data_IF_299313464777
#
_entry.id   IF_299313464777
#
_cell.length_a   1.000
_cell.length_b   1.000
_cell.length_c   1.000
_cell.angle_alpha   90.00
_cell.angle_beta   90.00
_cell.angle_gamma   90.00
#
_symmetry.space_group_name_H-M   'P 1'
#
loop_
_entity.id
_entity.type
_entity.pdbx_description
1 polymer ?
#
# COMPACT_ATOMS: atom_id res chain seq x y z
N UNK A 1 37.20 13.96 39.24
CA UNK A 1 36.95 12.89 38.94
C UNK A 1 38.38 12.31 38.60
N UNK A 2 38.29 11.21 38.08
CA UNK A 2 39.36 10.45 37.51
C UNK A 2 39.02 10.45 35.60
N UNK A 3 40.00 10.43 35.17
CA UNK A 3 39.81 10.95 33.61
C UNK A 3 39.23 9.90 32.89
N UNK A 4 38.54 9.25 33.48
CA UNK A 4 37.81 7.98 33.13
C UNK A 4 36.31 7.85 33.02
N UNK A 5 36.49 8.66 35.00
CA UNK A 5 34.59 9.34 35.19
C UNK A 5 33.95 10.45 34.26
N UNK A 6 35.39 11.54 33.86
CA UNK A 6 34.84 12.81 33.27
C UNK A 6 34.83 12.58 31.43
N UNK A 7 35.19 11.36 31.01
CA UNK A 7 34.89 10.87 29.82
C UNK A 7 33.37 10.23 29.77
N UNK A 8 33.57 9.68 30.34
CA UNK A 8 32.83 8.58 31.22
C UNK A 8 30.49 9.67 31.05
N UNK A 9 31.04 10.67 32.10
CA UNK A 9 29.89 11.74 32.15
C UNK A 9 29.33 12.52 31.01
N UNK A 10 30.44 12.67 29.90
CA UNK A 10 30.29 13.01 28.55
C UNK A 10 29.92 12.19 27.82
N UNK A 11 29.63 11.17 27.83
CA UNK A 11 29.25 9.79 27.13
C UNK A 11 27.31 9.64 27.06
N UNK A 12 26.62 9.76 26.07
CA UNK A 12 25.08 9.44 26.42
C UNK A 12 25.38 7.76 25.80
N UNK A 13 25.55 6.68 26.41
CA UNK A 13 25.74 5.49 26.27
C UNK A 13 25.43 4.53 27.35
N UNK A 14 24.54 3.50 27.10
CA UNK A 14 23.56 2.66 27.70
C UNK A 14 24.53 1.18 28.54
N UNK A 15 25.83 1.92 28.95
CA UNK A 15 26.69 0.38 30.03
C UNK A 15 26.80 1.82 30.54
N UNK A 16 27.32 0.78 31.64
CA UNK A 16 27.11 1.01 33.53
C UNK A 16 29.09 1.57 33.49
N UNK A 17 29.05 2.63 34.42
CA UNK A 17 30.59 2.97 34.44
C UNK A 17 31.48 1.67 34.88
N UNK A 18 30.92 1.06 35.76
CA UNK A 18 31.96 -0.15 35.88
C UNK A 18 32.41 -1.11 34.79
N UNK A 19 31.20 -1.35 33.92
CA UNK A 19 31.67 -2.06 32.33
C UNK A 19 32.60 -0.71 31.70
N UNK A 20 32.33 0.23 31.09
CA UNK A 20 33.24 1.21 30.70
C UNK A 20 34.45 1.61 31.44
N UNK A 21 34.79 1.56 32.58
CA UNK A 21 36.17 0.92 33.36
C UNK A 21 36.57 -0.33 33.25
N UNK A 22 35.95 -1.00 33.08
CA UNK A 22 36.38 -2.27 32.70
C UNK A 22 37.56 -2.77 31.20
N UNK A 23 36.47 -1.99 30.66
CA UNK A 23 36.86 -2.13 28.59
C UNK A 23 37.85 -1.33 28.79
N UNK A 24 37.98 -0.05 29.69
CA UNK A 24 38.89 0.61 29.17
C UNK A 24 40.19 0.36 29.94
N UNK A 25 40.16 -0.56 30.80
CA UNK A 25 41.49 -1.31 31.34
C UNK A 25 41.91 -2.51 30.45
N UNK A 26 41.08 -3.11 29.93
CA UNK A 26 41.63 -3.93 28.85
C UNK A 26 41.95 -3.57 27.51
N UNK A 27 41.31 -2.20 27.03
CA UNK A 27 42.23 -1.36 25.89
C UNK A 27 43.39 -1.38 26.60
N UNK A 28 43.86 -0.53 27.62
CA UNK A 28 45.13 -0.24 27.69
C UNK A 28 46.02 -1.17 27.73
N UNK A 29 45.69 -2.35 28.54
CA UNK A 29 46.36 -3.29 28.63
C UNK A 29 46.35 -4.37 26.99
N UNK A 30 45.62 -4.18 26.16
CA UNK A 30 45.85 -4.56 24.50
C UNK A 30 46.99 -3.52 23.65
N UNK A 31 46.89 -1.90 24.38
CA UNK A 31 48.06 -1.52 23.53
C UNK A 31 49.24 -1.44 24.34
N UNK A 32 49.45 -2.40 25.23
CA UNK A 32 50.62 -2.62 25.76
C UNK A 32 51.20 -1.51 26.23
N UNK A 33 50.77 -0.99 26.74
CA UNK A 33 50.67 1.11 27.94
C UNK A 33 51.50 1.72 26.60
N UNK A 34 51.14 1.30 24.86
CA UNK A 34 51.47 2.73 24.16
C UNK A 34 49.84 3.69 24.36
N UNK A 35 48.63 3.70 24.82
CA UNK A 35 48.17 4.62 25.53
C UNK A 35 47.77 4.58 27.22
N UNK A 36 47.45 6.10 27.63
CA UNK A 36 47.09 6.59 28.69
C UNK A 36 45.57 6.14 29.03
N UNK A 37 45.03 5.64 29.92
CA UNK A 37 44.11 6.00 30.93
C UNK A 37 43.17 6.21 30.21
N UNK A 38 43.37 7.65 29.67
CA UNK A 38 42.40 8.92 29.24
C UNK A 38 42.26 8.77 27.80
N UNK A 39 43.27 8.47 26.92
CA UNK A 39 43.31 8.28 25.75
C UNK A 39 42.65 6.47 25.32
N UNK A 40 42.77 5.76 26.19
CA UNK A 40 41.79 4.44 25.82
C UNK A 40 40.69 4.54 26.44
N UNK A 41 39.94 5.59 27.45
CA UNK A 41 38.76 5.60 27.58
C UNK A 41 37.67 6.40 26.53
N UNK A 42 38.71 7.43 25.82
CA UNK A 42 38.36 8.32 24.40
C UNK A 42 37.84 7.44 23.38
N UNK A 43 39.08 6.89 23.27
CA UNK A 43 38.78 5.19 22.13
C UNK A 43 37.76 4.27 22.20
N UNK A 44 37.47 4.11 23.60
CA UNK A 44 36.12 3.47 23.76
C UNK A 44 34.79 4.42 23.72
N UNK A 45 35.23 5.20 24.09
CA UNK A 45 34.23 6.68 24.24
C UNK A 45 33.12 6.47 22.53
N UNK A 46 34.44 6.89 21.91
CA UNK A 46 34.55 7.03 20.79
C UNK A 46 33.84 5.72 19.52
N UNK A 47 34.00 4.46 19.67
CA UNK A 47 33.97 3.01 19.68
C UNK A 47 32.46 2.78 19.86
N UNK A 48 31.94 3.38 21.04
CA UNK A 48 30.71 3.38 21.75
C UNK A 48 29.84 3.91 20.68
N UNK A 49 30.27 5.58 20.95
CA UNK A 49 29.09 6.58 19.83
C UNK A 49 29.44 6.22 18.50
N UNK A 50 30.08 5.86 17.29
CA UNK A 50 30.09 5.71 16.40
C UNK A 50 29.69 4.53 15.15
N UNK A 51 29.08 3.56 16.34
CA UNK A 51 28.69 2.37 15.77
C UNK A 51 27.27 2.04 16.58
N UNK A 52 26.82 3.07 17.03
CA UNK A 52 24.87 2.84 17.74
C UNK A 52 24.27 3.45 16.62
N UNK A 53 23.60 2.43 16.30
CA UNK A 53 22.43 3.21 15.58
C UNK A 53 21.22 3.10 15.99
N UNK A 54 20.40 4.52 15.80
CA UNK A 54 18.75 5.15 16.87
C UNK A 54 17.99 4.06 16.37
N UNK A 55 17.87 3.11 15.52
CA UNK A 55 16.36 2.47 14.64
C UNK A 55 17.44 1.86 13.68
N UNK A 56 16.70 0.65 13.56
CA UNK A 56 16.42 -0.68 12.56
C UNK A 56 16.49 -0.13 11.30
N UNK A 57 15.68 0.68 10.82
CA UNK A 57 15.63 1.30 9.80
C UNK A 57 16.60 2.17 9.26
N UNK A 58 17.61 2.68 10.10
CA UNK A 58 18.75 3.30 10.06
C UNK A 58 20.00 2.49 9.27
N UNK A 59 20.10 1.06 9.52
CA UNK A 59 21.13 0.03 9.33
C UNK A 59 20.94 0.12 7.63
N UNK A 60 21.93 0.11 7.09
CA UNK A 60 22.81 0.05 5.57
C UNK A 60 23.64 -1.44 5.63
N UNK A 61 23.93 -1.72 4.23
CA UNK A 61 25.08 -2.72 4.13
C UNK A 61 26.22 -1.92 3.78
N UNK A 62 27.17 -2.37 4.44
CA UNK A 62 28.98 -1.99 4.41
C UNK A 62 28.75 -1.01 5.53
N UNK A 63 28.02 -0.79 6.38
CA UNK A 63 28.77 -0.41 8.14
C UNK A 63 29.60 -1.28 8.69
N UNK A 64 31.00 -0.59 8.89
CA UNK A 64 31.62 -1.80 9.83
C UNK A 64 31.36 -2.60 10.80
N UNK A 65 30.52 -1.94 11.37
CA UNK A 65 29.51 -2.70 12.70
C UNK A 65 28.55 -1.79 13.03
N UNK A 66 27.77 -2.56 13.54
CA UNK A 66 26.45 -1.92 14.41
C UNK A 66 25.51 -2.31 15.30
N UNK A 67 25.45 -1.33 16.71
CA UNK A 67 24.83 -1.84 17.71
C UNK A 67 23.20 -1.22 18.07
N UNK A 68 22.45 -1.86 18.44
CA UNK A 68 20.60 -1.59 18.24
C UNK A 68 20.16 -2.53 19.30
N UNK A 69 18.57 -1.85 19.40
CA UNK A 69 18.04 -2.90 20.51
C UNK A 69 17.10 -3.51 19.12
N UNK A 70 16.74 -4.64 19.43
CA UNK A 70 15.33 -5.21 18.83
C UNK A 70 14.37 -6.01 19.34
N UNK A 71 13.16 -6.65 19.28
CA UNK A 71 12.59 -7.73 19.52
C UNK A 71 12.52 -8.50 18.72
N UNK A 72 13.13 -10.03 19.11
CA UNK A 72 12.72 -11.13 18.34
C UNK A 72 11.75 -11.72 18.01
N UNK A 73 10.96 -11.45 16.79
CA UNK A 73 9.85 -11.99 16.03
C UNK A 73 9.61 -13.57 15.57
N UNK A 74 10.46 -13.81 14.97
CA UNK A 74 10.97 -14.96 15.08
C UNK A 74 12.08 -15.92 15.00
N UNK A 75 12.30 -17.01 15.02
CA UNK A 75 13.20 -17.63 15.17
C UNK A 75 13.30 -19.03 14.25
N UNK A 76 14.54 -18.86 13.26
CA UNK A 76 14.59 -20.27 12.09
C UNK A 76 15.14 -21.63 12.56
N UNK A 77 15.38 -22.26 11.92
CA UNK A 77 15.43 -23.58 11.92
C UNK A 77 17.51 -23.62 11.84
N UNK A 78 17.79 -24.71 12.70
CA UNK A 78 19.03 -24.75 12.96
C UNK A 78 19.58 -25.27 11.23
N UNK A 79 20.25 -24.53 10.20
CA UNK A 79 21.24 -25.09 9.07
C UNK A 79 22.27 -25.53 9.63
N UNK A 80 22.96 -26.53 8.90
CA UNK A 80 24.36 -27.25 9.24
C UNK A 80 25.15 -27.69 8.13
N UNK A 81 26.56 -26.92 7.37
CA UNK A 81 27.11 -27.00 6.44
C UNK A 81 28.11 -27.44 6.54
N UNK A 82 28.77 -28.28 5.58
CA UNK A 82 30.29 -28.86 5.09
C UNK A 82 31.34 -27.00 5.36
N UNK A 83 32.61 -27.06 6.35
CA UNK A 83 33.58 -26.37 5.77
C UNK A 83 34.68 -26.90 5.08
N UNK A 84 34.99 -25.71 4.23
CA UNK A 84 36.05 -26.56 3.55
C UNK A 84 37.49 -26.37 3.86
N UNK A 85 38.06 -27.50 4.60
CA UNK A 85 39.37 -27.82 5.18
C UNK A 85 39.24 -29.27 6.15
N UNK A 86 40.33 -30.28 5.45
CA UNK A 86 40.73 -31.35 6.50
C UNK A 86 40.36 -31.25 7.88
N UNK A 87 39.66 -32.17 9.07
CA UNK A 87 39.23 -31.78 9.90
C UNK A 87 38.72 -30.64 10.42
N UNK A 88 37.83 -29.96 9.97
CA UNK A 88 37.26 -28.40 10.12
C UNK A 88 35.48 -29.20 10.80
N UNK A 89 35.07 -28.61 11.93
CA UNK A 89 34.09 -28.90 12.32
C UNK A 89 32.69 -28.14 11.21
N UNK A 90 32.01 -28.76 11.23
CA UNK A 90 30.50 -28.38 10.55
C UNK A 90 30.07 -27.16 10.63
N UNK A 91 29.81 -26.40 10.16
CA UNK A 91 29.23 -24.99 10.18
C UNK A 91 28.21 -24.80 10.47
N UNK A 92 27.59 -23.66 11.18
CA UNK A 92 25.93 -23.97 11.76
C UNK A 92 25.51 -22.41 12.02
N UNK A 93 24.44 -22.38 11.06
CA UNK A 93 23.92 -20.58 11.42
C UNK A 93 22.21 -21.26 11.60
N UNK A 94 21.65 -20.21 12.63
CA UNK A 94 20.20 -19.93 12.69
C UNK A 94 20.13 -18.48 12.33
N UNK A 95 18.98 -18.12 11.55
CA UNK A 95 18.43 -16.70 11.57
C UNK A 95 17.10 -16.41 12.60
N UNK A 96 17.25 -15.36 12.91
CA UNK A 96 16.17 -15.19 13.75
C UNK A 96 15.61 -13.40 13.16
N UNK A 97 14.48 -13.00 12.98
CA UNK A 97 14.15 -12.27 12.81
C UNK A 97 13.55 -11.21 13.49
N UNK A 98 14.05 -9.93 13.95
CA UNK A 98 14.23 -8.77 15.11
C UNK A 98 13.55 -7.54 14.56
N UNK A 99 12.82 -6.70 15.16
CA UNK A 99 11.98 -5.73 14.57
C UNK A 99 12.38 -4.78 16.18
N UNK A 100 11.98 -3.48 15.92
CA UNK A 100 11.77 -2.31 16.14
C UNK A 100 10.82 -1.93 15.99
N UNK A 101 10.42 -0.19 16.45
CA UNK A 101 9.19 0.46 15.85
C UNK A 101 9.33 1.11 14.61
N UNK A 102 10.47 0.86 14.49
CA UNK A 102 11.30 1.39 13.03
C UNK A 102 10.94 0.37 11.49
N UNK A 103 11.36 -0.75 12.17
CA UNK A 103 11.78 -2.15 10.78
C UNK A 103 12.05 -2.66 11.48
N UNK A 104 12.22 -4.15 10.50
CA UNK A 104 12.67 -5.34 10.99
C UNK A 104 13.90 -5.46 10.01
N UNK A 105 14.56 -6.28 11.09
CA UNK A 105 16.15 -7.36 10.02
C UNK A 105 16.22 -8.29 10.38
N UNK A 106 16.83 -8.73 9.68
CA UNK A 106 17.78 -10.48 9.95
C UNK A 106 18.95 -10.75 10.69
N UNK A 107 19.01 -11.07 11.86
CA UNK A 107 19.92 -11.73 12.56
C UNK A 107 20.82 -13.44 11.77
N UNK A 108 21.47 -13.19 11.70
CA UNK A 108 22.05 -14.64 11.19
C UNK A 108 24.02 -14.68 12.85
N UNK A 109 23.20 -16.12 13.79
CA UNK A 109 23.83 -16.20 14.69
C UNK A 109 24.98 -17.45 14.25
N UNK A 110 25.72 -17.41 14.44
CA UNK A 110 26.65 -18.33 13.86
C UNK A 110 27.35 -19.61 14.83
N UNK A 111 27.75 -20.80 14.66
CA UNK A 111 28.30 -22.00 15.39
C UNK A 111 27.68 -21.80 16.72
N UNK A 112 28.56 -21.65 17.59
CA UNK A 112 28.08 -21.80 19.16
C UNK A 112 26.73 -21.27 19.92
N UNK A 113 26.64 -19.59 18.88
CA UNK A 113 25.48 -19.24 19.31
C UNK A 113 24.20 -19.73 18.33
N UNK A 114 24.19 -19.74 17.05
CA UNK A 114 23.03 -20.91 16.47
C UNK A 114 22.69 -22.12 17.38
N UNK A 115 23.81 -23.00 18.18
CA UNK A 115 23.58 -23.85 18.93
C UNK A 115 23.01 -23.72 19.99
N UNK A 116 23.63 -22.89 20.83
CA UNK A 116 22.62 -22.18 22.12
C UNK A 116 21.27 -21.86 21.77
N UNK A 117 20.86 -21.12 20.61
CA UNK A 117 19.43 -20.81 20.24
C UNK A 117 18.56 -21.64 19.90
N UNK A 118 19.37 -22.79 19.04
CA UNK A 118 18.27 -24.17 19.07
C UNK A 118 18.28 -25.06 19.81
N UNK A 119 18.99 -25.18 21.20
CA UNK A 119 18.83 -25.50 22.71
C UNK A 119 17.94 -24.73 24.08
N UNK A 120 17.44 -23.39 22.90
CA UNK A 120 16.18 -22.43 23.78
C UNK A 120 16.61 -21.71 24.20
N UNK A 121 18.30 -21.21 23.82
CA UNK A 121 18.62 -20.17 24.43
C UNK A 121 17.76 -18.31 24.63
N UNK A 122 17.30 -18.11 23.49
CA UNK A 122 16.83 -17.16 23.23
C UNK A 122 15.16 -17.60 22.66
N UNK A 123 13.96 -16.90 23.08
CA UNK A 123 12.75 -16.64 23.18
C UNK A 123 12.29 -16.27 22.15
N UNK A 124 11.06 -16.39 21.36
CA UNK A 124 10.03 -15.33 20.80
C UNK A 124 9.24 -14.30 21.40
N UNK A 125 9.70 -13.21 21.36
CA UNK A 125 9.47 -11.89 22.10
C UNK A 125 10.08 -10.96 23.31
N UNK A 126 11.64 -11.53 23.02
CA UNK A 126 13.06 -11.33 23.67
C UNK A 126 13.56 -10.41 22.82
N UNK A 127 14.16 -8.52 24.19
CA UNK A 127 14.35 -7.59 23.58
C UNK A 127 15.71 -7.98 23.82
N UNK A 128 16.56 -7.71 22.77
CA UNK A 128 17.78 -8.27 22.41
C UNK A 128 18.92 -6.78 22.27
N UNK A 129 19.77 -6.86 23.14
CA UNK A 129 21.06 -5.86 22.32
C UNK A 129 21.85 -6.17 21.63
N UNK A 130 22.20 -5.86 20.29
CA UNK A 130 22.22 -6.49 19.48
C UNK A 130 23.94 -5.62 18.69
N UNK A 131 24.84 -6.26 18.96
CA UNK A 131 26.07 -5.75 18.02
C UNK A 131 26.60 -6.93 16.78
N UNK A 132 26.79 -6.49 15.58
CA UNK A 132 26.94 -7.14 14.39
C UNK A 132 27.59 -6.29 13.19
N UNK A 133 27.47 -7.13 11.99
CA UNK A 133 28.63 -6.43 10.87
C UNK A 133 26.73 -6.52 9.66
N UNK A 134 26.44 -5.37 9.48
CA UNK A 134 25.54 -5.58 8.29
C UNK A 134 25.85 -5.61 6.80
N UNK A 135 25.37 -6.97 6.23
CA UNK A 135 25.56 -7.39 5.12
C UNK A 135 24.21 -7.62 3.96
N UNK A 136 24.52 -7.63 2.87
CA UNK A 136 23.71 -8.06 1.83
C UNK A 136 23.80 -9.42 1.64
N UNK A 137 23.12 -9.64 2.80
CA UNK A 137 22.91 -11.23 2.66
C UNK A 137 22.27 -11.91 0.81
N UNK A 138 21.81 -12.98 0.61
CA UNK A 138 20.98 -13.57 -0.44
C UNK A 138 19.38 -12.96 -1.09
N UNK A 139 18.53 -12.40 0.16
CA UNK A 139 17.55 -12.32 0.48
C UNK A 139 17.45 -10.79 0.42
N UNK A 140 18.41 -10.10 1.66
CA UNK A 140 18.32 -8.53 1.70
C UNK A 140 19.37 -8.11 2.70
N UNK A 141 19.05 -7.14 3.28
CA UNK A 141 20.20 -6.69 4.52
C UNK A 141 20.11 -7.51 5.56
N UNK A 142 21.60 -8.07 5.76
CA UNK A 142 21.32 -8.84 7.37
C UNK A 142 22.17 -8.61 8.03
N UNK A 143 22.31 -8.58 9.59
CA UNK A 143 23.31 -8.26 10.22
C UNK A 143 23.81 -9.70 10.92
N UNK A 144 25.09 -9.71 10.56
CA UNK A 144 26.02 -11.18 10.93
C UNK A 144 26.41 -10.56 13.15
N UNK A 145 25.73 -11.13 13.54
CA UNK A 145 26.23 -10.94 14.99
C UNK A 145 27.19 -11.62 15.59
N UNK A 146 27.91 -10.19 15.63
CA UNK A 146 29.24 -10.81 16.55
C UNK A 146 28.72 -11.03 18.37
N UNK A 147 27.46 -10.30 18.85
CA UNK A 147 27.41 -10.38 20.04
C UNK A 147 25.36 -10.13 20.33
N UNK A 148 25.23 -10.72 21.12
CA UNK A 148 23.45 -10.31 21.31
C UNK A 148 23.60 -10.98 22.86
N UNK A 149 22.90 -9.65 23.63
CA UNK A 149 22.46 -9.37 24.54
C UNK A 149 21.16 -9.37 25.17
N UNK A 150 20.40 -10.06 26.15
CA UNK A 150 18.94 -9.57 26.45
C UNK A 150 19.13 -8.94 27.49
N UNK A 151 17.89 -7.83 27.14
CA UNK A 151 17.83 -6.47 27.70
C UNK A 151 16.55 -6.42 28.23
N UNK A 152 16.08 -7.02 29.71
CA UNK A 152 15.03 -6.93 29.93
C UNK A 152 14.11 -5.49 30.33
N UNK A 153 15.54 -4.34 30.61
CA UNK A 153 15.28 -3.17 31.10
C UNK A 153 13.97 -2.10 29.70
N UNK A 154 14.24 -2.89 28.49
CA UNK A 154 13.68 -1.99 27.46
C UNK A 154 12.46 -2.91 27.16
N UNK A 155 11.39 -2.11 26.53
CA UNK A 155 10.48 -2.33 26.20
C UNK A 155 10.02 -2.21 24.90
N UNK A 156 9.70 -2.65 23.75
CA UNK A 156 9.56 -2.29 21.88
C UNK A 156 7.96 -3.00 22.03
N UNK A 157 6.90 -1.70 21.63
CA UNK A 157 5.99 -2.31 21.09
C UNK A 157 5.56 -3.18 19.75
N UNK A 158 6.22 -4.14 19.70
CA UNK A 158 6.17 -4.69 18.31
C UNK A 158 5.21 -6.10 19.09
N UNK A 159 4.45 -6.46 17.89
CA UNK A 159 3.99 -7.87 18.26
C UNK A 159 4.86 -9.36 18.06
N UNK A 160 5.15 -10.05 18.12
CA UNK A 160 6.05 -11.07 17.43
C UNK A 160 4.67 -11.78 16.71
N UNK A 161 5.36 -12.29 15.45
CA UNK A 161 4.43 -12.95 14.95
C UNK A 161 2.78 -12.16 14.10
N UNK A 162 3.20 -10.71 14.25
CA UNK A 162 1.65 -10.19 14.26
C UNK A 162 1.99 -10.00 12.64
N UNK A 163 3.15 -10.06 11.77
CA UNK A 163 3.51 -9.57 10.55
C UNK A 163 4.14 -8.06 10.51
N UNK A 164 4.50 -7.93 9.36
CA UNK A 164 4.57 -6.24 9.27
C UNK A 164 3.44 -5.18 8.38
N UNK A 165 3.15 -4.42 9.12
CA UNK A 165 1.94 -3.30 7.75
C UNK A 165 2.92 -3.24 6.46
N UNK A 166 1.62 -3.04 5.78
CA UNK A 166 2.47 -3.03 4.42
C UNK A 166 3.06 -1.20 3.69
N UNK A 167 2.90 -0.69 4.99
CA UNK A 167 3.87 0.95 4.85
C UNK A 167 4.98 0.34 5.48
N UNK A 168 4.90 -0.60 6.25
CA UNK A 168 6.18 -0.35 6.72
C UNK A 168 7.47 -1.21 5.84
N UNK A 169 6.76 -2.01 4.66
CA UNK A 169 7.57 -2.57 3.40
C UNK A 169 8.90 -1.71 3.01
N UNK A 170 10.02 -2.10 2.90
CA UNK A 170 11.00 -1.60 1.90
C UNK A 170 11.78 -2.43 1.01
N UNK A 171 12.32 -1.60 0.10
CA UNK A 171 13.22 -2.32 -1.18
C UNK A 171 14.59 -3.29 -0.26
N UNK A 172 13.87 -4.70 -0.76
CA UNK A 172 15.07 -6.03 -0.50
C UNK A 172 14.88 -6.37 0.50
N UNK A 173 14.05 -5.48 1.37
CA UNK A 173 13.10 -6.58 2.82
C UNK A 173 12.86 -8.13 2.54
N UNK A 174 13.44 -9.42 3.04
CA UNK A 174 13.04 -10.36 2.99
C UNK A 174 13.21 -11.12 4.36
N UNK A 175 12.44 -12.36 4.20
CA UNK A 175 11.54 -13.04 5.12
C UNK A 175 10.54 -12.22 5.55
N UNK A 176 9.95 -11.65 5.03
CA UNK A 176 9.16 -10.64 5.37
C UNK A 176 7.64 -11.70 5.62
N UNK A 177 7.02 -10.93 6.13
CA UNK A 177 5.53 -11.67 7.05
C UNK A 177 4.65 -10.43 6.68
N UNK A 178 3.50 -10.35 5.87
CA UNK A 178 2.25 -9.51 5.83
C UNK A 178 1.15 -10.20 6.07
N UNK A 179 0.34 -9.28 6.36
CA UNK A 179 -1.12 -9.63 6.77
C UNK A 179 -2.37 -8.84 6.00
N UNK A 180 -3.23 -9.58 5.29
CA UNK A 180 -4.07 -8.32 4.55
C UNK A 180 -5.32 -8.69 4.40
N UNK A 181 -6.04 -8.34 3.91
CA UNK A 181 -7.38 -8.90 3.16
C UNK A 181 -7.24 -8.64 1.84
N UNK A 182 -7.45 -9.94 1.30
CA UNK A 182 -7.75 -10.26 -0.16
C UNK A 182 -8.10 -8.95 -1.02
N UNK A 183 -7.73 -8.07 -1.80
CA UNK A 183 -8.53 -7.74 -2.62
C UNK A 183 -9.08 -7.94 -4.04
N UNK A 184 -7.86 -8.67 -4.59
CA UNK A 184 -7.81 -9.22 -6.09
C UNK A 184 -7.31 -10.50 -6.27
N UNK A 185 -7.08 -11.34 -7.05
CA UNK A 185 -6.60 -12.38 -7.69
C UNK A 185 -6.63 -12.18 -8.92
N UNK A 186 -5.30 -12.73 -9.69
CA UNK A 186 -5.01 -12.84 -11.33
C UNK A 186 -4.93 -14.31 -11.61
N UNK A 187 -5.42 -14.86 -12.38
CA UNK A 187 -5.21 -16.17 -13.05
C UNK A 187 -4.19 -16.27 -13.37
N UNK A 188 -3.82 -17.61 -13.52
CA UNK A 188 -2.55 -18.18 -13.57
C UNK A 188 -2.01 -17.49 -15.03
N UNK A 189 -0.83 -16.99 -15.10
CA UNK A 189 -0.40 -17.35 -16.28
C UNK A 189 1.26 -17.91 -16.32
N UNK A 190 1.01 -18.66 -17.87
CA UNK A 190 2.39 -19.38 -17.70
C UNK A 190 2.87 -19.26 -18.85
N UNK A 191 4.40 -19.29 -19.18
CA UNK A 191 5.49 -18.74 -19.47
C UNK A 191 6.37 -19.56 -19.97
N UNK A 192 7.36 -19.50 -21.36
CA UNK A 192 8.79 -21.06 -21.57
C UNK A 192 9.89 -19.98 -21.18
N UNK A 193 10.48 -20.74 -20.28
CA UNK A 193 11.85 -20.13 -19.73
C UNK A 193 12.94 -20.33 -20.70
N UNK A 194 14.14 -19.88 -20.41
CA UNK A 194 15.33 -20.10 -21.19
C UNK A 194 15.68 -21.28 -21.52
N UNK A 195 15.99 -22.33 -20.08
CA UNK A 195 16.30 -23.55 -20.36
C UNK A 195 14.96 -24.34 -20.90
N UNK A 196 13.81 -24.53 -21.38
CA UNK A 196 12.85 -24.68 -22.16
C UNK A 196 11.84 -25.30 -21.27
N UNK A 197 12.22 -25.18 -19.71
CA UNK A 197 10.86 -25.52 -19.41
C UNK A 197 9.44 -24.28 -18.82
N UNK A 198 8.38 -24.86 -18.57
CA UNK A 198 7.32 -23.67 -18.60
C UNK A 198 7.29 -23.45 -16.56
N UNK A 199 7.31 -21.98 -16.81
CA UNK A 199 7.18 -21.38 -15.73
C UNK A 199 5.82 -20.67 -15.54
N UNK A 200 5.31 -20.75 -13.66
CA UNK A 200 3.77 -20.19 -13.92
C UNK A 200 4.01 -18.91 -13.02
N UNK A 201 3.09 -18.20 -13.11
CA UNK A 201 2.97 -16.85 -12.57
C UNK A 201 1.60 -16.64 -12.06
N UNK A 202 1.22 -16.25 -10.62
CA UNK A 202 0.00 -15.63 -10.31
C UNK A 202 0.09 -14.00 -9.07
N UNK A 203 -0.74 -13.48 -9.61
CA UNK A 203 -1.24 -12.24 -8.45
C UNK A 203 -1.99 -11.74 -7.79
N UNK A 204 -1.80 -11.34 -6.52
CA UNK A 204 -2.70 -11.27 -5.41
C UNK A 204 -2.41 -10.01 -4.85
N UNK A 205 -3.36 -9.44 -4.96
CA UNK A 205 -3.57 -7.87 -4.30
C UNK A 205 -4.42 -8.12 -3.03
N UNK A 206 -3.20 -8.04 -2.10
CA UNK A 206 -3.89 -7.88 -0.42
C UNK A 206 -3.47 -6.36 0.25
N UNK A 207 -4.82 -5.79 1.34
CA UNK A 207 -4.62 -4.63 1.89
C UNK A 207 -5.03 -4.50 3.16
N UNK A 208 -4.37 -3.95 4.10
CA UNK A 208 -4.44 -3.44 5.24
C UNK A 208 -5.14 -1.85 5.59
N UNK A 209 -4.59 -1.83 7.31
CA UNK A 209 -4.90 -0.45 7.47
C UNK A 209 -4.34 0.64 6.99
N UNK A 210 -3.07 0.40 6.17
CA UNK A 210 -1.93 1.19 6.17
C UNK A 210 -1.77 1.21 4.62
N UNK A 211 -2.12 0.62 3.96
CA UNK A 211 -2.05 0.19 2.42
C UNK A 211 -2.34 -0.81 1.62
N UNK A 212 -2.04 -0.87 0.32
CA UNK A 212 -2.05 -2.01 -0.99
C UNK A 212 -0.50 -2.64 -0.87
N UNK A 213 -0.77 -4.13 -0.83
CA UNK A 213 0.60 -4.44 -1.94
C UNK A 213 0.31 -5.66 -2.68
N UNK A 214 0.82 -5.58 -3.90
CA UNK A 214 0.78 -7.15 -5.01
C UNK A 214 1.57 -7.71 -4.23
N UNK A 215 1.20 -9.27 -3.96
CA UNK A 215 1.94 -10.26 -3.80
C UNK A 215 2.01 -11.31 -5.48
N UNK A 216 3.26 -11.60 -5.23
CA UNK A 216 3.66 -12.09 -6.76
C UNK A 216 4.09 -14.03 -6.51
N UNK A 217 3.05 -14.38 -6.70
CA UNK A 217 3.38 -16.25 -6.77
C UNK A 217 3.96 -16.82 -8.07
N UNK A 218 5.67 -16.86 -7.99
CA UNK A 218 5.56 -18.15 -9.01
C UNK A 218 5.36 -19.34 -8.71
N UNK A 219 5.57 -20.14 -10.06
CA UNK A 219 5.46 -21.93 -9.94
C UNK A 219 4.86 -22.65 -9.09
N UNK A 220 4.93 -23.35 -8.26
CA UNK A 220 4.16 -24.05 -7.47
C UNK A 220 3.36 -23.80 -6.21
N UNK A 221 3.50 -22.21 -6.15
CA UNK A 221 2.96 -20.95 -5.51
C UNK A 221 2.13 -20.11 -6.15
N UNK A 222 2.27 -20.55 -7.40
CA UNK A 222 1.01 -19.93 -8.34
C UNK A 222 -0.10 -20.30 -8.22
N UNK A 223 -0.68 -21.86 -7.90
CA UNK A 223 -1.68 -22.33 -7.77
C UNK A 223 -2.46 -21.57 -6.04
N UNK A 224 -1.56 -21.68 -5.71
CA UNK A 224 -2.12 -20.75 -3.80
C UNK A 224 -3.22 -19.71 -4.28
N UNK A 225 -2.58 -19.24 -5.53
CA UNK A 225 -3.71 -17.74 -6.02
C UNK A 225 -5.25 -17.91 -6.22
N UNK A 226 -5.18 -19.30 -6.42
CA UNK A 226 -6.62 -19.74 -6.97
C UNK A 226 -7.19 -20.33 -5.51
N UNK A 227 -6.60 -20.60 -4.50
CA UNK A 227 -7.28 -21.22 -3.05
C UNK A 227 -7.60 -19.61 -2.16
N UNK A 228 -7.61 -18.86 -2.21
CA UNK A 228 -8.08 -17.13 -1.69
C UNK A 228 -8.82 -16.76 -2.56
N UNK A 229 -9.97 -15.85 -2.29
CA UNK A 229 -11.21 -15.64 -2.67
C UNK A 229 -10.74 -14.02 -2.02
N UNK A 230 -11.03 -13.57 -2.89
CA UNK A 230 -11.57 -11.72 -2.78
C UNK A 230 -12.36 -11.81 -0.92
N UNK A 231 -11.60 -10.49 -0.11
CA UNK A 231 -12.54 -10.47 0.91
C UNK A 231 -12.37 -11.64 2.02
N UNK A 232 -11.43 -12.21 1.99
CA UNK A 232 -10.29 -13.30 3.01
C UNK A 232 -9.09 -12.91 3.24
N UNK A 233 -9.14 -12.66 4.46
CA UNK A 233 -8.22 -12.16 5.06
C UNK A 233 -6.89 -13.28 5.48
N UNK A 234 -5.47 -13.39 4.77
CA UNK A 234 -4.47 -13.85 4.43
C UNK A 234 -3.40 -13.52 5.37
N UNK A 235 -1.98 -14.42 5.44
CA UNK A 235 -0.98 -14.28 5.83
C UNK A 235 0.05 -14.74 5.00
N UNK A 236 0.84 -13.74 4.66
CA UNK A 236 1.88 -14.25 3.36
C UNK A 236 3.24 -13.93 4.34
N UNK A 237 3.77 -15.17 4.14
CA UNK A 237 5.60 -15.47 4.93
C UNK A 237 6.30 -15.77 4.15
N UNK A 238 7.69 -15.55 4.75
CA UNK A 238 8.66 -15.35 3.82
C UNK A 238 8.70 -15.19 2.57
N UNK A 239 8.39 -14.05 2.07
CA UNK A 239 8.05 -13.14 1.16
C UNK A 239 9.53 -12.38 1.07
N UNK A 240 10.11 -11.20 0.23
CA UNK A 240 10.93 -10.71 -0.25
C UNK A 240 9.97 -9.16 -1.38
N UNK A 241 10.15 -8.18 -0.86
CA UNK A 241 10.04 -6.98 -1.44
C UNK A 241 10.86 -6.39 -2.64
N UNK A 242 10.47 -6.36 -3.61
CA UNK A 242 10.72 -5.84 -4.53
C UNK A 242 9.99 -4.59 -5.45
N UNK A 243 11.31 -3.84 -5.94
CA UNK A 243 10.50 -2.63 -6.61
C UNK A 243 10.06 -2.86 -8.47
N UNK A 244 8.51 -2.71 -8.71
CA UNK A 244 8.31 -2.73 -9.94
C UNK A 244 7.91 -1.83 -10.79
N UNK A 245 8.20 -1.12 -11.67
CA UNK A 245 7.70 0.36 -12.03
C UNK A 245 7.53 1.35 -11.46
N UNK A 246 7.95 1.65 -9.91
CA UNK A 246 7.84 2.54 -9.25
C UNK A 246 6.90 1.75 -7.79
N UNK A 247 6.64 0.89 -7.79
CA UNK A 247 5.40 0.21 -6.61
C UNK A 247 6.76 -0.72 -6.08
N UNK A 248 6.24 -0.85 -4.73
CA UNK A 248 6.50 -2.15 -4.21
C UNK A 248 5.75 -3.70 -4.29
N UNK A 249 6.58 -4.76 -4.60
CA UNK A 249 5.92 -6.18 -4.52
C UNK A 249 6.05 -7.06 -3.90
N UNK A 250 5.66 -7.66 -2.80
CA UNK A 250 5.75 -8.58 -2.12
C UNK A 250 5.79 -10.14 -3.13
N UNK A 251 7.65 -10.54 -3.32
CA UNK A 251 7.12 -12.08 -4.37
C UNK A 251 7.33 -12.97 -2.94
N UNK A 252 6.67 -13.96 -3.90
CA UNK A 252 6.64 -15.39 -2.82
C UNK A 252 7.76 -16.53 -3.64
N UNK A 253 8.71 -16.69 -3.03
CA UNK A 253 9.64 -17.90 -3.41
C UNK A 253 9.16 -19.30 -2.83
N UNK A 254 10.45 -20.10 -3.30
CA UNK A 254 9.84 -21.43 -2.95
C UNK A 254 9.55 -21.80 -1.76
N UNK A 255 10.47 -20.92 -0.67
CA UNK A 255 10.15 -20.84 0.59
C UNK A 255 8.88 -20.55 1.34
N UNK A 256 8.45 -19.72 0.55
CA UNK A 256 7.18 -18.68 1.05
C UNK A 256 5.68 -19.38 1.04
N UNK A 257 4.88 -18.81 1.44
CA UNK A 257 3.74 -19.26 1.49
C UNK A 257 2.81 -17.97 1.91
N UNK A 258 1.45 -18.51 1.17
CA UNK A 258 0.18 -17.61 1.55
C UNK A 258 -1.02 -18.51 1.99
N UNK A 259 -1.45 -17.82 3.51
CA UNK A 259 -2.63 -18.74 3.98
C UNK A 259 -3.68 -18.12 4.40
N UNK A 260 -4.71 -18.88 4.06
CA UNK A 260 -5.78 -17.66 4.76
C UNK A 260 -6.09 -17.89 6.16
N UNK A 261 -6.47 -16.86 7.17
CA UNK A 261 -6.21 -16.46 8.44
C UNK A 261 -7.73 -16.45 8.96
N UNK A 262 -8.51 -17.23 9.52
CA UNK A 262 -9.75 -17.58 10.48
C UNK A 262 -10.45 -15.83 11.29
N UNK A 263 -9.07 -15.97 12.59
CA UNK A 263 -9.67 -14.95 13.17
C UNK A 263 -8.37 -13.56 12.79
N UNK A 264 -8.45 -13.17 12.39
CA UNK A 264 -7.51 -11.82 11.91
C UNK A 264 -8.35 -10.71 12.07
N UNK A 265 -7.78 -9.82 13.12
CA UNK A 265 -8.57 -8.48 12.95
C UNK A 265 -7.68 -7.30 12.00
N UNK A 266 -7.89 -7.79 10.54
CA UNK A 266 -7.36 -6.73 9.63
C UNK A 266 -8.42 -6.48 8.73
N UNK A 267 -8.48 -5.14 8.35
CA UNK A 267 -9.42 -4.38 7.79
C UNK A 267 -8.73 -3.56 6.83
N UNK A 268 -9.10 -3.39 5.59
CA UNK A 268 -8.47 -2.63 4.73
C UNK A 268 -9.53 -1.43 4.75
N UNK A 269 -9.46 -0.05 4.80
CA UNK A 269 -9.84 1.18 4.66
C UNK A 269 -9.07 2.19 3.80
N UNK A 270 -9.70 2.10 2.38
CA UNK A 270 -9.30 2.83 0.98
C UNK A 270 -9.30 3.87 1.77
N UNK A 271 -8.25 4.90 1.32
CA UNK A 271 -8.44 6.19 0.81
C UNK A 271 -8.35 6.49 -0.21
N UNK A 272 -9.48 7.29 -0.68
CA UNK A 272 -9.72 8.10 -2.11
C UNK A 272 -9.96 8.83 -2.06
N UNK A 273 -9.75 9.63 -3.87
CA UNK A 273 -9.58 10.83 -3.78
C UNK A 273 -10.81 11.27 -4.28
N UNK A 274 -11.44 12.16 -3.85
CA UNK A 274 -13.00 12.56 -4.44
C UNK A 274 -12.54 13.00 -6.14
N UNK A 275 -13.67 11.96 -6.77
CA UNK A 275 -14.01 12.20 -8.34
C UNK A 275 -13.95 13.69 -8.89
N UNK A 276 -14.03 14.85 -8.20
CA UNK A 276 -14.37 16.12 -8.76
C UNK A 276 -12.69 16.70 -8.85
N UNK A 277 -11.65 16.00 -7.66
CA UNK A 277 -10.32 16.88 -7.27
C UNK A 277 -9.76 16.03 -8.36
N UNK A 278 -9.63 15.13 -9.10
CA UNK A 278 -8.67 14.23 -10.17
C UNK A 278 -8.23 15.14 -11.45
N UNK A 279 -7.15 15.32 -11.62
CA UNK A 279 -6.35 15.44 -12.36
C UNK A 279 -6.03 14.62 -13.42
N UNK A 280 -5.99 15.03 -14.84
CA UNK A 280 -5.01 14.35 -16.10
C UNK A 280 -3.75 14.41 -15.62
N UNK A 281 -3.77 12.54 -15.83
CA UNK A 281 -1.83 12.61 -16.09
C UNK A 281 -1.62 11.81 -14.59
N UNK A 282 -2.56 11.82 -13.84
CA UNK A 282 -2.69 11.48 -12.22
C UNK A 282 -2.77 9.78 -11.95
N UNK A 283 -2.05 9.15 -11.05
CA UNK A 283 -2.82 8.16 -10.75
C UNK A 283 -3.38 8.02 -9.29
N UNK A 284 -4.62 7.57 -9.45
CA UNK A 284 -5.15 7.94 -7.75
C UNK A 284 -6.34 6.61 -7.67
N UNK A 285 -6.20 6.70 -6.23
CA UNK A 285 -7.96 5.75 -6.14
C UNK A 285 -8.82 6.75 -5.89
N UNK A 286 -9.88 6.35 -6.61
CA UNK A 286 -10.99 6.62 -6.09
C UNK A 286 -11.92 5.59 -6.08
N UNK A 287 -13.02 5.77 -5.39
CA UNK A 287 -14.53 4.69 -4.84
C UNK A 287 -16.00 5.49 -5.16
N UNK A 288 -16.95 4.87 -5.53
CA UNK A 288 -18.22 4.89 -5.73
C UNK A 288 -19.09 4.00 -5.94
N UNK A 289 -20.21 4.75 -6.03
CA UNK A 289 -21.56 3.43 -6.59
C UNK A 289 -21.16 3.07 -7.71
N UNK A 290 -21.58 2.15 -8.36
CA UNK A 290 -21.66 1.69 -9.77
C UNK A 290 -23.15 2.66 -10.28
N UNK A 291 -22.96 3.10 -11.01
CA UNK A 291 -24.69 3.80 -12.21
C UNK A 291 -24.50 3.15 -13.02
N UNK A 292 -23.55 2.77 -14.12
CA UNK A 292 -23.86 2.08 -15.01
C UNK A 292 -23.00 1.12 -15.81
N UNK A 293 -23.15 0.19 -16.22
CA UNK A 293 -21.92 -0.78 -16.53
C UNK A 293 -22.01 -1.05 -18.45
N UNK A 294 -21.49 -0.97 -19.18
CA UNK A 294 -21.17 -1.27 -20.22
C UNK A 294 -20.60 -2.97 -20.92
N UNK A 295 -21.54 -3.66 -21.56
CA UNK A 295 -20.97 -4.72 -22.26
C UNK A 295 -19.23 -4.62 -22.80
N UNK A 296 -18.85 -5.74 -21.80
CA UNK A 296 -17.47 -5.90 -22.37
C UNK A 296 -17.13 -6.02 -23.74
N UNK A 297 -16.16 -5.64 -24.68
CA UNK A 297 -15.59 -5.20 -25.72
C UNK A 297 -14.74 -6.09 -26.09
N UNK A 298 -14.10 -7.01 -26.90
CA UNK A 298 -12.75 -7.28 -27.08
C UNK A 298 -12.37 -7.09 -28.45
N UNK A 299 -10.81 -7.05 -28.74
CA UNK A 299 -10.55 -6.75 -29.73
C UNK A 299 -9.00 -7.65 -30.15
N UNK A 300 -8.56 -7.88 -31.24
CA UNK A 300 -7.00 -8.15 -31.27
C UNK A 300 -5.47 -7.15 -31.23
N UNK A 301 -4.47 -7.67 -30.85
CA UNK A 301 -3.70 -6.73 -30.15
C UNK A 301 -2.62 -7.08 -31.74
N UNK A 302 -1.34 -5.86 -31.67
CA UNK A 302 -0.13 -6.61 -32.57
C UNK A 302 0.70 -7.43 -32.35
N UNK A 303 0.46 -8.15 -31.06
CA UNK A 303 1.01 -9.48 -30.84
C UNK A 303 0.22 -10.58 -31.20
N UNK A 304 -1.15 -10.33 -31.44
CA UNK A 304 -1.66 -11.07 -31.75
C UNK A 304 -2.81 -11.85 -30.62
N UNK A 305 -2.69 -11.76 -29.53
CA UNK A 305 -3.06 -11.77 -28.11
C UNK A 305 -4.81 -10.90 -28.72
N UNK A 306 -5.94 -11.59 -27.65
CA UNK A 306 -7.49 -11.01 -27.47
C UNK A 306 -6.84 -9.94 -26.43
N UNK A 307 -7.70 -8.56 -26.88
CA UNK A 307 -7.71 -7.64 -25.89
C UNK A 307 -8.80 -7.29 -25.69
N UNK A 308 -9.26 -7.12 -24.08
CA UNK A 308 -10.99 -6.69 -23.94
C UNK A 308 -10.82 -5.16 -22.79
N UNK A 309 -11.71 -4.86 -22.99
CA UNK A 309 -12.31 -3.73 -22.11
C UNK A 309 -13.73 -3.27 -21.67
N UNK A 310 -14.04 -2.89 -20.79
CA UNK A 310 -15.42 -3.24 -20.20
C UNK A 310 -15.64 -1.22 -19.67
N UNK A 311 -16.65 -0.39 -19.57
CA UNK A 311 -16.70 0.44 -19.06
C UNK A 311 -17.66 0.30 -17.69
N UNK A 312 -17.24 0.98 -16.63
CA UNK A 312 -17.96 1.41 -15.49
C UNK A 312 -18.54 2.61 -16.02
N UNK A 313 -19.37 3.62 -14.93
CA UNK A 313 -19.49 4.99 -14.69
C UNK A 313 -19.97 4.81 -13.08
N UNK A 314 -18.86 4.96 -11.81
CA UNK A 314 -19.07 5.53 -10.59
C UNK A 314 -19.16 6.70 -10.52
N UNK A 315 -19.99 6.96 -9.21
CA UNK A 315 -20.58 8.39 -8.39
C UNK A 315 -19.94 8.24 -6.99
N UNK A 316 -19.73 9.01 -6.97
CA UNK A 316 -19.33 9.72 -4.92
C UNK A 316 -20.36 10.63 -4.38
N UNK A 317 -19.88 11.21 -3.75
CA UNK A 317 -20.86 12.77 -3.12
C UNK A 317 -19.95 13.99 -3.75
N UNK A 318 -19.08 13.82 -4.49
CA UNK A 318 -17.87 14.62 -5.38
C UNK A 318 -18.90 14.78 -7.04
N UNK A 319 -18.60 13.80 -7.52
CA UNK A 319 -19.13 13.81 -8.88
C UNK A 319 -19.35 12.15 -9.39
N UNK A 320 -19.03 12.02 -10.83
CA UNK A 320 -18.61 10.91 -11.23
C UNK A 320 -18.21 10.75 -12.45
N UNK A 321 -17.43 9.92 -12.79
CA UNK A 321 -16.38 9.29 -13.86
C UNK A 321 -16.41 7.94 -14.23
N UNK A 322 -16.07 7.89 -15.93
CA UNK A 322 -15.99 6.67 -16.51
C UNK A 322 -14.50 5.87 -15.65
N UNK A 323 -14.93 4.71 -15.48
CA UNK A 323 -13.22 3.92 -15.37
C UNK A 323 -13.97 2.38 -16.77
N UNK A 324 -12.26 2.68 -17.51
CA UNK A 324 -12.28 1.67 -18.27
C UNK A 324 -11.35 0.26 -18.15
N UNK A 325 -12.14 -0.72 -17.35
CA UNK A 325 -11.65 -1.80 -17.06
C UNK A 325 -11.02 -2.61 -18.10
N UNK A 326 -9.45 -2.69 -17.83
CA UNK A 326 -8.78 -3.39 -18.95
C UNK A 326 -8.85 -4.67 -18.70
N UNK A 327 -8.18 -6.16 -19.58
CA UNK A 327 -7.74 -7.46 -19.39
C UNK A 327 -8.67 -7.92 -18.52
N UNK A 328 -8.60 -8.35 -17.72
CA UNK A 328 -9.28 -9.93 -16.54
C UNK A 328 -10.40 -8.77 -15.96
N UNK A 329 -10.14 -7.44 -15.55
CA UNK A 329 -10.72 -6.59 -14.91
C UNK A 329 -11.96 -6.23 -15.59
N UNK A 330 -11.91 -6.55 -17.12
CA UNK A 330 -13.27 -6.70 -17.96
C UNK A 330 -14.29 -7.79 -17.58
N UNK A 331 -14.05 -8.88 -17.27
CA UNK A 331 -14.86 -9.86 -16.84
C UNK A 331 -15.47 -9.85 -15.48
N UNK A 332 -15.17 -8.83 -14.39
CA UNK A 332 -16.24 -8.31 -13.41
C UNK A 332 -17.39 -8.46 -13.66
N UNK A 333 -18.21 -8.98 -12.70
CA UNK A 333 -19.45 -9.02 -12.39
C UNK A 333 -20.22 -7.77 -11.75
N UNK A 334 -19.63 -6.64 -12.28
CA UNK A 334 -20.21 -5.39 -11.38
C UNK A 334 -21.92 -4.93 -12.13
N UNK A 335 -22.18 -4.76 -10.58
CA UNK A 335 -23.63 -4.08 -11.22
C UNK A 335 -24.22 -3.03 -11.06
N UNK A 336 -24.93 -2.30 -11.21
CA UNK A 336 -25.19 -0.73 -10.48
C UNK A 336 -26.31 -1.52 -9.61
N UNK A 337 -25.42 0.21 -8.61
CA UNK A 337 -25.40 -0.35 -6.63
C UNK A 337 -24.51 -0.50 -6.13
N UNK A 338 -23.85 -1.18 -6.58
CA UNK A 338 -23.00 -1.90 -5.85
C UNK A 338 -21.47 -0.96 -5.49
N UNK A 339 -21.22 -0.82 -4.53
CA UNK A 339 -19.97 0.12 -4.32
C UNK A 339 -18.50 -0.53 -4.72
N UNK A 340 -17.78 0.06 -4.97
CA UNK A 340 -16.15 0.26 -5.42
C UNK A 340 -15.41 0.75 -5.58
N UNK A 341 -14.24 0.44 -4.84
CA UNK A 341 -13.23 0.88 -5.16
C UNK A 341 -12.08 0.87 -6.05
N UNK A 342 -11.61 1.49 -7.24
CA UNK A 342 -10.59 1.67 -8.14
C UNK A 342 -9.28 2.19 -7.99
N UNK A 343 -8.17 1.15 -7.67
CA UNK A 343 -6.99 2.04 -6.88
C UNK A 343 -5.84 2.18 -8.04
N UNK A 344 -5.20 2.41 -8.23
CA UNK A 344 -4.17 2.62 -8.96
C UNK A 344 -4.84 2.97 -10.67
N UNK A 345 -5.73 4.10 -10.32
CA UNK A 345 -6.01 4.06 -12.23
C UNK A 345 -5.42 5.52 -12.31
N UNK A 346 -5.22 5.35 -13.50
CA UNK A 346 -4.67 6.38 -14.46
C UNK A 346 -5.66 7.51 -15.06
N UNK A 347 -5.53 8.74 -15.03
CA UNK A 347 -6.35 9.60 -15.39
C UNK A 347 -6.23 10.35 -16.71
N UNK A 348 -7.06 9.67 -17.35
CA UNK A 348 -6.69 10.50 -18.98
C UNK A 348 -7.80 11.54 -19.56
N UNK A 349 -7.41 11.68 -20.80
CA UNK A 349 -8.73 12.31 -21.74
C UNK A 349 -9.56 11.40 -22.16
N UNK A 350 -10.80 11.66 -21.91
CA UNK A 350 -11.88 10.72 -22.30
C UNK A 350 -13.18 11.77 -23.41
N UNK A 351 -14.20 10.92 -23.84
CA UNK A 351 -14.92 11.84 -24.59
C UNK A 351 -14.71 12.92 -24.78
N UNK A 352 -15.18 13.43 -25.57
CA UNK A 352 -15.87 15.43 -25.43
C UNK A 352 -14.93 15.82 -23.86
N UNK A 353 -14.01 16.05 -24.19
CA UNK A 353 -12.97 16.67 -23.13
C UNK A 353 -13.49 16.33 -21.54
N UNK A 354 -14.33 15.18 -21.18
CA UNK A 354 -14.53 14.60 -19.87
C UNK A 354 -12.90 13.64 -19.39
N UNK A 355 -12.75 13.36 -18.36
CA UNK A 355 -11.71 12.90 -17.59
C UNK A 355 -12.30 11.42 -17.72
N UNK A 356 -11.15 10.69 -18.07
CA UNK A 356 -11.57 9.17 -17.92
C UNK A 356 -10.72 8.47 -16.28
N UNK A 357 -10.74 7.43 -15.83
CA UNK A 357 -10.19 7.03 -15.25
C UNK A 357 -10.22 5.28 -15.95
N UNK A 358 -8.33 5.10 -16.08
CA UNK A 358 -8.14 3.84 -16.72
C UNK A 358 -7.65 2.91 -16.14
N UNK A 359 -8.51 1.92 -15.65
CA UNK A 359 -7.60 0.77 -14.62
C UNK A 359 -6.91 -0.53 -15.32
N UNK A 360 -6.03 -0.18 -15.30
CA UNK A 360 -4.71 -0.90 -15.96
C UNK A 360 -4.08 -2.33 -15.53
N UNK A 361 -3.25 -2.62 -15.82
CA UNK A 361 -2.68 -3.97 -15.41
C UNK A 361 -2.21 -3.45 -13.92
N UNK A 362 -1.73 -2.45 -13.37
CA UNK A 362 -1.02 -2.43 -12.33
C UNK A 362 -2.48 -2.09 -11.07
N UNK A 363 -3.73 -1.15 -11.65
CA UNK A 363 -4.87 -1.16 -10.93
C UNK A 363 -4.96 -2.20 -10.61
N UNK A 364 -6.10 -2.14 -9.01
CA UNK A 364 -6.87 -3.21 -8.13
C UNK A 364 -8.29 -2.58 -8.56
N UNK A 365 -9.53 -3.58 -8.40
CA UNK A 365 -10.53 -3.07 -8.50
C UNK A 365 -11.20 -4.17 -7.21
N UNK A 366 -11.95 -3.41 -6.28
CA UNK A 366 -12.00 -3.93 -5.09
C UNK A 366 -14.02 -3.90 -5.24
N UNK A 367 -14.63 -5.03 -5.02
CA UNK A 367 -16.37 -4.55 -4.29
C UNK A 367 -16.50 -4.61 -3.00
N UNK A 368 -16.70 -3.46 -2.73
CA UNK A 368 -16.72 -2.93 -0.81
C UNK A 368 -18.32 -4.10 -0.81
N UNK A 369 -18.22 -4.87 0.53
CA UNK A 369 -19.36 -5.26 1.01
C UNK A 369 -20.60 -4.08 1.78
N UNK A 370 -21.81 -4.17 1.77
CA UNK A 370 -22.74 -2.97 2.29
C UNK A 370 -21.82 -2.87 3.68
N UNK A 371 -21.58 -1.53 4.14
CA UNK A 371 -20.99 -1.00 5.45
C UNK A 371 -19.71 -0.32 5.70
N UNK A 372 -19.07 -0.98 4.39
CA UNK A 372 -17.52 -0.61 4.49
C UNK A 372 -17.60 0.91 4.22
N UNK A 373 -16.49 1.76 5.24
CA UNK A 373 -16.16 3.10 5.14
C UNK A 373 -15.23 3.42 4.27
N UNK A 374 -15.33 4.36 3.23
CA UNK A 374 -14.54 4.53 2.22
C UNK A 374 -13.70 6.40 3.04
N UNK A 375 -12.79 6.45 3.59
CA UNK A 375 -12.12 7.85 3.89
C UNK A 375 -11.84 8.73 2.69
N UNK A 376 -12.71 9.32 2.81
CA UNK A 376 -11.81 10.77 1.88
C UNK A 376 -10.26 10.97 1.92
N UNK A 377 -9.05 11.18 1.41
CA UNK A 377 -7.84 11.27 1.79
C UNK A 377 -7.72 12.98 2.31
N UNK A 378 -7.19 12.98 3.27
CA UNK A 378 -6.85 14.23 3.88
C UNK A 378 -5.88 15.13 2.93
N UNK A 379 -6.27 16.46 2.64
CA UNK A 379 -5.25 17.10 2.21
C UNK A 379 -3.82 17.34 2.57
N UNK A 380 -2.67 16.15 1.80
CA UNK A 380 -1.36 16.43 2.23
C UNK A 380 -1.17 17.86 2.02
N UNK A 381 -0.83 18.88 2.81
CA UNK A 381 -0.32 20.06 2.75
C UNK A 381 1.18 20.17 2.23
N UNK A 382 1.53 20.92 1.31
CA UNK A 382 2.76 21.56 1.49
C UNK A 382 4.56 20.57 1.32
N UNK A 383 4.93 20.94 0.38
CA UNK A 383 6.28 21.31 -0.02
C UNK A 383 7.10 22.75 -0.70
N UNK A 384 7.43 23.49 -0.39
CA UNK A 384 7.79 25.25 -0.83
C UNK A 384 8.93 24.93 -1.86
N UNK A 385 9.13 25.37 -2.44
CA UNK A 385 10.02 25.85 -3.87
C UNK A 385 9.95 27.04 -4.13
N UNK A 386 10.33 28.29 -3.47
CA UNK A 386 10.34 29.60 -4.11
C UNK A 386 11.78 29.35 -5.15
N UNK A 387 11.46 29.93 -6.13
CA UNK A 387 12.31 30.54 -7.21
C UNK A 387 12.20 31.77 -8.55
N UNK A 388 12.07 32.90 -8.00
CA UNK A 388 11.60 33.76 -8.78
C UNK A 388 13.07 33.74 -10.16
N UNK A 389 12.08 34.34 -11.54
CA UNK A 389 13.07 35.07 -12.48
C UNK A 389 12.48 34.70 -13.97
N UNK A 390 11.48 35.25 -14.60
CA UNK A 390 11.42 36.53 -14.34
C UNK A 390 11.35 37.19 -16.58
N UNK A 391 10.30 37.36 -16.91
CA UNK A 391 10.42 38.30 -18.01
C UNK A 391 8.59 38.81 -18.16
N UNK A 392 8.28 39.77 -18.13
CA UNK A 392 7.67 41.07 -19.11
C UNK A 392 7.14 40.45 -20.19
N UNK A 393 5.74 40.76 -20.43
CA UNK A 393 5.13 42.36 -20.53
C UNK A 393 4.75 42.60 -21.77
N UNK A 394 3.78 43.28 -21.39
CA UNK A 394 3.35 44.54 -22.77
C UNK A 394 1.62 43.57 -23.01
N UNK A 395 0.71 44.65 -22.21
CA UNK A 395 -0.36 45.07 -22.87
C UNK A 395 -1.65 44.50 -24.19
N UNK A 396 -2.49 44.79 -22.93
CA UNK A 396 -4.15 45.63 -23.06
C UNK A 396 -4.01 46.31 -24.66
N UNK A 397 -4.98 46.06 -25.52
CA UNK A 397 -5.83 46.77 -26.91
C UNK A 397 -7.12 46.50 -26.86
N UNK A 398 -7.78 47.57 -26.19
CA UNK A 398 -9.64 47.46 -26.94
C UNK A 398 -9.70 48.10 -27.74
N UNK A 399 -10.73 47.69 -28.65
CA UNK A 399 -11.94 48.65 -29.16
C UNK A 399 -12.25 48.28 -30.77
N UNK A 400 -13.43 48.46 -31.07
CA UNK A 400 -14.12 48.76 -32.23
C UNK A 400 -14.26 47.48 -33.31
N UNK A 401 -16.01 46.67 -32.89
CA UNK A 401 -17.03 47.26 -33.80
C UNK A 401 -16.86 46.73 -34.83
N UNK A 402 -18.39 46.10 -35.35
CA UNK A 402 -19.22 46.38 -36.40
C UNK A 402 -19.18 45.12 -37.45
N UNK A 403 -20.67 44.14 -37.59
CA UNK A 403 -21.87 44.05 -38.38
C UNK A 403 -20.97 43.12 -39.86
N UNK A 404 -21.43 42.24 -40.33
CA UNK A 404 -22.98 41.47 -40.65
C UNK A 404 -22.87 40.19 -40.78
N UNK A 405 -24.69 39.83 -40.90
CA UNK A 405 -24.99 38.41 -41.53
C UNK A 405 -24.56 37.11 -41.42
N UNK A 406 -25.29 36.15 -40.66
CA UNK A 406 -26.14 35.29 -41.55
C UNK A 406 -26.00 33.94 -41.48
N UNK A 407 -26.84 33.32 -40.70
CA UNK A 407 -26.23 31.88 -40.72
C UNK A 407 -27.82 31.18 -39.65
N UNK A 408 -29.11 31.39 -39.83
CA UNK A 408 -29.79 30.50 -39.55
C UNK A 408 -30.14 29.27 -39.53
N UNK A 409 -30.68 28.89 -37.92
CA UNK A 409 -31.57 27.76 -37.84
C UNK A 409 -31.78 27.68 -36.90
N UNK A 410 -33.48 27.45 -36.30
CA UNK A 410 -34.61 27.68 -35.58
C UNK A 410 -34.39 26.57 -34.30
N UNK A 411 -33.84 26.78 -33.22
CA UNK A 411 -34.03 26.25 -32.05
C UNK A 411 -35.69 26.75 -31.24
N UNK A 412 -36.78 25.85 -31.57
CA UNK A 412 -37.89 26.06 -31.01
C UNK A 412 -37.33 25.36 -29.60
N UNK A 413 -37.30 26.09 -28.53
CA UNK A 413 -36.85 26.33 -26.93
C UNK A 413 -38.39 26.75 -26.46
N UNK A 414 -39.55 25.99 -26.07
CA UNK A 414 -40.75 26.73 -25.64
C UNK A 414 -40.11 27.06 -24.21
N UNK A 415 -40.44 28.32 -23.94
CA UNK A 415 -40.29 29.11 -22.42
C UNK A 415 -41.48 28.08 -21.68
N UNK A 416 -41.14 27.00 -21.09
CA UNK A 416 -42.45 26.36 -20.19
C UNK A 416 -42.88 27.29 -19.08
N UNK A 417 -44.18 27.62 -18.78
CA UNK A 417 -44.52 28.40 -18.39
C UNK A 417 -44.86 27.78 -16.35
N UNK A 418 -43.96 28.73 -15.32
CA UNK A 418 -44.60 28.59 -13.91
C UNK A 418 -45.73 28.42 -13.71
N UNK A 419 -46.34 27.30 -13.18
CA UNK A 419 -47.73 26.80 -12.55
C UNK A 419 -48.63 26.00 -13.79
N UNK A 420 -48.02 25.76 -15.02
CA UNK A 420 -49.19 24.76 -15.55
C UNK A 420 -48.99 23.35 -14.96
N UNK A 421 -50.09 22.48 -15.31
CA UNK A 421 -50.28 21.17 -15.10
C UNK A 421 -49.67 19.97 -16.15
N UNK A 422 -48.33 19.51 -15.99
CA UNK A 422 -47.98 18.70 -16.45
C UNK A 422 -47.82 17.26 -15.90
N UNK A 423 -47.72 15.84 -16.79
CA UNK A 423 -47.83 14.64 -16.59
C UNK A 423 -46.61 14.41 -16.93
N UNK A 424 -45.17 13.42 -16.20
CA UNK A 424 -44.21 12.98 -16.35
C UNK A 424 -44.13 11.83 -15.71
N UNK A 425 -43.29 10.94 -16.37
CA UNK A 425 -43.60 9.27 -16.21
C UNK A 425 -41.70 9.38 -16.37
N UNK A 426 -41.15 8.23 -15.11
CA UNK A 426 -40.05 8.09 -15.13
C UNK A 426 -39.69 6.84 -13.76
N UNK A 427 -38.50 6.72 -13.63
CA UNK A 427 -38.32 5.60 -12.53
C UNK A 427 -37.86 6.17 -11.73
N UNK A 428 -38.15 6.21 -10.58
CA UNK A 428 -37.66 6.60 -8.79
C UNK A 428 -36.05 6.49 -8.78
N UNK A 429 -35.35 7.05 -8.43
CA UNK A 429 -34.26 7.34 -8.50
C UNK A 429 -33.86 7.88 -6.98
N UNK A 430 -34.57 8.36 -6.46
CA UNK A 430 -34.40 8.55 -5.02
C UNK A 430 -35.74 8.83 -4.24
N UNK A 431 -36.02 7.98 -3.08
CA UNK A 431 -37.21 7.68 -2.29
C UNK A 431 -36.65 8.97 -0.90
N UNK A 432 -37.68 9.61 -0.68
CA UNK A 432 -37.43 10.74 0.40
C UNK A 432 -38.46 12.01 -0.04
N UNK A 433 -38.15 13.24 0.78
CA UNK A 433 -38.42 14.74 0.52
C UNK A 433 -37.31 15.23 0.20
N UNK A 434 -37.54 15.50 -1.44
CA UNK A 434 -38.21 15.32 -2.22
C UNK A 434 -38.40 13.60 -2.76
N UNK A 435 -39.05 13.30 -3.36
CA UNK A 435 -38.59 11.65 -4.38
C UNK A 435 -37.99 12.75 -5.74
N UNK A 436 -37.40 11.55 -6.25
CA UNK A 436 -36.73 12.32 -7.68
C UNK A 436 -37.31 11.10 -8.64
N UNK A 437 -37.71 11.41 -9.65
CA UNK A 437 -37.89 10.83 -10.97
C UNK A 437 -37.18 11.22 -12.19
N UNK A 438 -36.39 10.31 -12.93
CA UNK A 438 -36.13 10.28 -14.01
C UNK A 438 -36.53 9.63 -15.54
N UNK A 439 -36.53 10.04 -15.99
CA UNK A 439 -37.50 9.55 -17.36
C UNK A 439 -35.70 9.37 -19.11
N UNK A 440 -34.63 9.71 -17.96
CA UNK A 440 -33.61 9.22 -19.06
C UNK A 440 -32.97 10.51 -19.61
N UNK A 441 -33.84 11.50 -19.73
CA UNK A 441 -33.39 13.01 -20.70
C UNK A 441 -33.63 14.13 -19.76
N UNK A 442 -34.79 14.10 -18.50
CA UNK A 442 -34.71 15.09 -17.29
C UNK A 442 -34.96 14.25 -16.03
N UNK A 443 -34.59 15.19 -15.19
CA UNK A 443 -34.52 14.65 -13.70
C UNK A 443 -35.48 15.80 -13.09
N UNK A 444 -36.61 15.38 -12.82
CA UNK A 444 -38.01 15.95 -11.54
C UNK A 444 -37.89 15.60 -9.80
N UNK A 445 -37.75 17.02 -9.46
CA UNK A 445 -37.93 16.68 -8.35
C UNK A 445 -39.89 16.28 -7.77
N UNK A 446 -40.01 15.53 -7.19
CA UNK A 446 -41.48 15.57 -7.03
C UNK A 446 -41.70 15.35 -5.48
N UNK A 447 -42.93 16.28 -5.01
CA UNK A 447 -43.51 16.12 -3.59
C UNK A 447 -44.69 15.55 -3.93
N UNK A 448 -44.71 14.08 -3.22
CA UNK A 448 -46.25 13.17 -3.07
C UNK A 448 -46.13 12.51 -1.41
N UNK A 449 -47.68 12.57 -1.43
CA UNK A 449 -48.08 11.91 0.39
C UNK A 449 -47.83 10.61 -0.19
N UNK A 450 -47.58 9.55 -1.73
CA UNK A 450 -47.98 8.31 -1.59
C UNK A 450 -46.25 7.71 -1.44
N UNK A 451 -46.35 6.42 -0.95
CA UNK A 451 -44.93 5.42 -0.90
C UNK A 451 -44.83 5.34 -1.95
N UNK A 452 -43.39 5.49 -3.05
CA UNK A 452 -42.61 5.21 -3.71
C UNK A 452 -41.39 4.20 -3.71
N UNK A 453 -41.08 3.14 -4.64
CA UNK A 453 -40.37 2.44 -3.99
C UNK A 453 -39.14 2.60 -5.39
N UNK A 454 -38.01 2.53 -4.84
CA UNK A 454 -36.65 2.62 -5.77
C UNK A 454 -36.41 1.81 -7.01
N UNK A 455 -35.96 2.08 -8.27
CA UNK A 455 -36.11 1.47 -9.42
C UNK A 455 -37.80 1.47 -9.61
N UNK A 456 -38.81 1.96 -9.22
CA UNK A 456 -40.29 1.83 -9.57
C UNK A 456 -40.63 2.39 -10.81
N UNK A 457 -40.87 2.37 -11.72
CA UNK A 457 -41.19 3.55 -12.96
C UNK A 457 -43.03 3.69 -12.94
N UNK A 458 -42.86 5.25 -12.28
CA UNK A 458 -43.85 5.97 -11.68
C UNK A 458 -44.71 6.72 -13.40
N UNK A 459 -46.17 7.04 -12.94
CA UNK A 459 -46.28 8.48 -13.98
C UNK A 459 -46.84 9.29 -12.88
N UNK A 460 -46.22 10.63 -12.76
CA UNK A 460 -47.08 11.78 -11.77
C UNK A 460 -47.67 12.49 -12.55
N UNK A 461 -48.62 12.96 -11.96
CA UNK A 461 -49.39 14.06 -12.63
C UNK A 461 -49.56 15.32 -11.72
N UNK A 462 -48.98 16.25 -11.81
CA UNK A 462 -49.40 17.13 -11.26
C UNK A 462 -48.61 19.19 -11.37
N UNK A 463 -48.70 20.15 -10.96
CA UNK A 463 -48.28 21.22 -11.22
C UNK A 463 -46.62 21.81 -11.07
N UNK A 464 -45.97 22.12 -11.89
CA UNK A 464 -44.63 22.66 -12.68
C UNK A 464 -44.41 23.73 -11.76
N UNK A 465 -43.31 23.73 -11.03
CA UNK A 465 -43.21 25.23 -10.14
C UNK A 465 -41.57 25.04 -10.09
N UNK A 466 -40.43 26.35 -10.84
CA UNK A 466 -39.09 26.13 -10.26
C UNK A 466 -38.05 24.43 -10.60
N UNK A 467 -39.11 23.74 -11.87
CA UNK A 467 -38.28 21.88 -11.88
C UNK A 467 -38.91 21.37 -11.03
N UNK A 468 -39.80 21.86 -10.11
CA UNK A 468 -40.44 20.31 -8.97
C UNK A 468 -41.21 20.44 -9.46
N UNK A 469 -42.29 19.40 -9.56
CA UNK A 469 -43.53 18.78 -9.80
C UNK A 469 -44.31 18.17 -8.28
N UNK A 470 -45.46 19.37 -7.88
CA UNK A 470 -46.60 19.31 -6.93
C UNK A 470 -47.68 18.33 -7.50
N UNK A 471 -47.55 17.13 -7.38
CA UNK A 471 -48.33 15.81 -7.29
C UNK A 471 -50.04 15.81 -6.78
N UNK A 472 -50.96 15.80 -8.12
CA UNK A 472 -52.18 15.98 -7.57
C UNK A 472 -52.53 14.20 -7.48
N UNK A 473 -51.78 13.73 -8.92
CA UNK A 473 -52.65 12.32 -8.99
C UNK A 473 -50.85 11.44 -9.30
N UNK A 474 -50.64 10.24 -8.70
CA UNK A 474 -49.93 8.97 -9.00
C UNK A 474 -50.39 7.88 -9.68
N UNK A 475 -49.57 7.74 -10.66
CA UNK A 475 -50.60 6.22 -11.36
C UNK A 475 -49.30 4.79 -11.67
#
# INVERSE_FOLDING_TARGET
MGAIEDVYADLDADICEAEFREAVEEKVEQMGGLADEETAAMLIAHELTENEVETVSDIEAGMEEVQFVAKALSIGELRTFERDGEDTEDGRVINVEAADETGTVRLAFWDQEATAIDDGALEVGDVLRIQGRPQDGYNGLEVSVDKAEPDEAVTIDVEPGGGETIDALSLGQSSVTVRGVVLDTEPIRTFERDDGSEGQVANVAIGDETGRVRVTLWDEQADRATAVESGEAVEVVDGYVRERDGDLEVHLGEEGAIETIADADVEYAPETTPIDDVQRDETVDIGGVVRSTDPTRTFDRDDGSEGQVKNIRIQDDSGDIRVALWGEKADRDLAPGEEVVCADVEIQDGYQDDLEASAGWQSTVVVLEDGASMAPSADQGESDAGGEEGHTGLSEFADEGTNDENGSSVDESGEQRDGETVEFTGTVVQTGDPVIIDDGEETVSVETGESVRLGEEVTVRGQRHEGRIDVEELF
#
